data_IF_900288881883
#
_entry.id   IF_900288881883
#
_cell.length_a   1.000
_cell.length_b   1.000
_cell.length_c   1.000
_cell.angle_alpha   90.00
_cell.angle_beta   90.00
_cell.angle_gamma   90.00
#
_symmetry.space_group_name_H-M   'P 1'
#
loop_
_entity.id
_entity.type
_entity.pdbx_description
1 polymer ?
#
# COMPACT_ATOMS: atom_id res chain seq x y z
N UNK A 1 16.07 10.53 -6.92
CA UNK A 1 15.41 9.61 -5.72
C UNK A 1 16.50 9.61 -4.91
N UNK A 2 18.10 8.66 -4.98
CA UNK A 2 19.06 8.69 -3.97
C UNK A 2 19.02 9.57 -3.10
N UNK A 3 18.54 11.12 -2.97
CA UNK A 3 18.66 12.17 -2.23
C UNK A 3 17.44 11.99 -1.53
N UNK A 4 16.01 11.50 -1.77
CA UNK A 4 15.21 11.62 -0.98
C UNK A 4 15.55 10.47 -0.07
N UNK A 5 15.57 9.27 -0.82
CA UNK A 5 16.17 8.30 0.60
C UNK A 5 17.00 8.51 1.79
N UNK A 6 18.45 9.49 0.83
CA UNK A 6 19.00 9.91 2.10
C UNK A 6 19.29 10.83 2.89
N UNK A 7 18.00 11.55 2.28
CA UNK A 7 17.39 13.10 3.54
C UNK A 7 15.90 13.03 3.97
N UNK A 8 14.87 11.93 3.04
CA UNK A 8 13.67 11.97 4.09
C UNK A 8 13.44 10.55 4.74
N UNK A 9 13.60 9.40 3.64
CA UNK A 9 13.37 8.19 3.76
C UNK A 9 13.49 7.30 4.51
N UNK A 10 14.59 7.78 5.61
CA UNK A 10 15.64 7.15 6.52
C UNK A 10 15.08 8.09 7.50
N UNK A 11 14.38 9.46 7.66
CA UNK A 11 13.98 10.23 8.92
C UNK A 11 12.30 9.84 8.59
N UNK A 12 11.76 9.27 8.10
CA UNK A 12 10.48 9.08 8.27
C UNK A 12 9.45 8.05 8.68
N UNK A 13 8.84 7.66 9.34
CA UNK A 13 8.28 6.47 10.13
C UNK A 13 6.70 5.74 9.35
N UNK A 14 6.32 6.73 8.19
CA UNK A 14 5.59 6.12 7.70
C UNK A 14 5.65 6.61 5.87
N UNK A 15 5.40 5.74 4.98
CA UNK A 15 5.45 6.12 3.83
C UNK A 15 4.20 5.69 2.92
N UNK A 16 4.30 6.69 2.30
CA UNK A 16 2.96 5.94 0.33
C UNK A 16 3.50 6.37 -0.35
N UNK A 17 3.54 4.99 -1.29
CA UNK A 17 3.51 5.19 -2.70
C UNK A 17 2.47 4.27 -3.83
N UNK A 18 2.76 4.39 -5.03
CA UNK A 18 2.07 3.79 -5.63
C UNK A 18 3.00 2.37 -6.35
N UNK A 19 2.50 1.48 -7.40
CA UNK A 19 3.19 0.00 -7.81
C UNK A 19 4.47 0.76 -8.70
N UNK A 20 4.51 1.87 -9.04
CA UNK A 20 5.98 2.47 -10.25
C UNK A 20 7.11 2.95 -9.06
N UNK A 21 6.22 3.10 -7.93
CA UNK A 21 7.68 3.95 -7.05
C UNK A 21 7.93 2.70 -6.06
N UNK A 22 7.04 1.57 -6.02
CA UNK A 22 7.64 0.97 -5.18
C UNK A 22 8.69 0.04 -5.50
N UNK A 23 9.18 -0.52 -6.71
CA UNK A 23 9.91 -1.17 -7.02
C UNK A 23 10.95 -0.17 -7.46
N UNK A 24 11.10 1.01 -7.86
CA UNK A 24 12.07 1.80 -7.75
C UNK A 24 12.46 1.83 -6.26
N UNK A 25 11.96 2.15 -5.12
CA UNK A 25 12.32 2.52 -4.14
C UNK A 25 12.83 1.13 -3.58
N UNK A 26 12.85 -0.33 -3.58
CA UNK A 26 13.23 -1.73 -3.66
C UNK A 26 14.98 -1.74 -4.26
N UNK A 27 14.59 -1.16 -6.04
CA UNK A 27 15.81 -1.23 -6.76
C UNK A 27 16.82 -0.50 -6.22
N UNK A 28 16.60 0.99 -5.32
CA UNK A 28 17.77 1.62 -5.02
C UNK A 28 18.09 1.39 -3.54
N UNK A 29 16.91 0.92 -2.88
CA UNK A 29 17.55 0.37 -1.67
C UNK A 29 18.95 -1.17 -1.69
N UNK A 30 18.28 -1.47 -2.82
CA UNK A 30 19.11 -3.15 -2.67
C UNK A 30 20.29 -2.51 -3.75
N UNK A 31 20.33 -1.88 -4.96
CA UNK A 31 21.21 -2.02 -6.06
C UNK A 31 21.72 -0.65 -6.13
N UNK A 32 21.34 0.12 -5.50
CA UNK A 32 21.76 1.93 -5.00
C UNK A 32 21.11 2.39 -6.57
N UNK A 33 20.34 1.58 -7.85
CA UNK A 33 19.97 2.27 -8.83
C UNK A 33 18.59 2.30 -9.24
N UNK A 34 17.17 3.01 -10.00
CA UNK A 34 16.68 3.11 -10.41
C UNK A 34 15.98 1.54 -11.29
N UNK A 35 14.84 1.22 -11.04
CA UNK A 35 14.20 0.29 -12.35
C UNK A 35 13.76 1.15 -12.85
N UNK A 36 14.09 0.50 -14.34
CA UNK A 36 13.89 1.31 -15.73
C UNK A 36 12.38 0.68 -15.99
N UNK A 37 11.72 -0.28 -15.22
CA UNK A 37 10.70 -0.94 -15.50
C UNK A 37 9.66 -0.63 -14.66
N UNK A 38 8.55 -0.82 -14.44
CA UNK A 38 7.54 -1.04 -13.46
C UNK A 38 6.19 -1.32 -14.38
N UNK A 39 5.95 -2.60 -14.01
CA UNK A 39 4.71 -2.97 -14.32
C UNK A 39 3.19 -2.31 -13.79
N UNK A 40 2.40 -1.77 -14.28
CA UNK A 40 1.10 -1.06 -14.36
C UNK A 40 0.15 -2.23 -13.73
N UNK A 41 0.26 -3.52 -13.54
CA UNK A 41 -0.81 -3.70 -12.85
C UNK A 41 -0.01 -5.03 -12.17
N UNK A 42 0.54 -5.16 -11.55
CA UNK A 42 1.36 -6.32 -10.91
C UNK A 42 0.66 -7.15 -9.89
N UNK A 43 1.55 -8.19 -9.66
CA UNK A 43 0.57 -9.37 -8.97
C UNK A 43 0.59 -9.01 -7.65
N UNK A 44 -0.40 -9.03 -6.85
CA UNK A 44 -0.54 -8.81 -5.47
C UNK A 44 0.70 -9.55 -4.87
N UNK A 45 1.02 -11.03 -5.06
CA UNK A 45 1.86 -11.31 -4.41
C UNK A 45 3.12 -11.00 -4.25
N UNK A 46 3.23 -10.56 -5.48
CA UNK A 46 5.08 -9.65 -6.17
C UNK A 46 5.16 -8.42 -5.33
N UNK A 47 3.98 -7.11 -4.89
CA UNK A 47 3.86 -6.47 -4.34
C UNK A 47 4.14 -6.41 -3.12
N UNK A 48 3.07 -7.43 -2.48
CA UNK A 48 3.16 -7.89 -1.41
C UNK A 48 4.56 -8.56 -0.97
N UNK A 49 5.50 -9.00 -1.92
CA UNK A 49 6.77 -9.15 -1.51
C UNK A 49 7.78 -8.03 -1.29
N UNK A 50 7.54 -7.43 -2.03
CA UNK A 50 8.35 -5.95 -2.21
C UNK A 50 8.26 -4.98 -1.11
N UNK A 51 6.86 -4.63 -0.39
CA UNK A 51 6.92 -3.86 0.75
C UNK A 51 7.48 -4.27 1.59
N UNK A 52 7.52 -6.25 1.91
CA UNK A 52 7.98 -6.89 2.94
C UNK A 52 9.29 -6.26 2.73
N UNK A 53 10.30 -6.40 1.61
CA UNK A 53 11.03 -6.06 1.55
C UNK A 53 11.68 -4.57 1.83
N UNK A 54 10.90 -2.96 1.41
CA UNK A 54 11.44 -2.23 2.07
C UNK A 54 10.72 -2.01 3.19
N UNK A 55 9.89 -2.60 3.73
CA UNK A 55 9.41 -2.79 5.61
C UNK A 55 10.67 -2.89 6.24
N UNK A 56 11.49 -4.16 5.80
CA UNK A 56 12.95 -4.64 6.53
C UNK A 56 14.07 -3.84 6.28
N UNK A 57 14.15 -3.61 5.26
CA UNK A 57 15.24 -2.67 4.84
C UNK A 57 15.42 -1.43 5.77
N UNK A 58 14.17 -0.93 5.83
CA UNK A 58 14.00 0.87 6.28
C UNK A 58 13.94 0.59 8.39
N UNK A 59 12.87 -0.58 8.84
CA UNK A 59 12.67 -0.89 9.95
C UNK A 59 14.06 -1.27 10.98
N UNK A 60 15.32 -2.17 9.92
CA UNK A 60 16.53 -2.10 10.85
C UNK A 60 17.40 -1.14 10.52
N UNK A 61 17.12 -0.11 9.80
CA UNK A 61 18.03 1.53 10.62
C UNK A 61 17.99 1.69 11.91
N UNK A 62 19.50 2.14 12.02
CA UNK A 62 19.66 2.38 13.29
C UNK A 62 19.10 3.97 13.20
N UNK A 63 18.51 3.83 14.58
CA UNK A 63 17.83 5.04 15.52
C UNK A 63 19.60 5.88 15.73
N UNK A 64 20.04 6.81 14.99
CA UNK A 64 21.20 7.65 15.11
C UNK A 64 20.92 8.95 14.19
N UNK A 65 21.29 10.08 14.76
CA UNK A 65 21.17 10.94 13.91
C UNK A 65 19.82 11.71 13.34
N UNK A 66 19.00 11.13 14.05
CA UNK A 66 17.39 11.63 13.95
C UNK A 66 16.69 10.60 12.60
N UNK A 67 17.11 9.72 12.11
CA UNK A 67 16.54 8.62 11.51
C UNK A 67 15.86 7.80 12.42
N UNK A 68 14.54 7.29 11.85
CA UNK A 68 13.25 6.89 12.21
C UNK A 68 13.76 5.68 11.57
N UNK A 69 12.92 4.40 12.34
CA UNK A 69 12.30 3.15 11.58
C UNK A 69 10.93 3.33 11.16
N UNK A 70 11.05 3.12 9.60
CA UNK A 70 9.96 2.48 8.74
C UNK A 70 8.81 1.88 10.15
N UNK A 71 8.10 2.44 9.99
CA UNK A 71 6.84 1.77 11.05
C UNK A 71 5.25 1.43 10.22
N UNK A 72 5.00 2.68 9.20
CA UNK A 72 4.13 1.99 8.31
C UNK A 72 4.43 2.14 6.81
N UNK A 73 3.92 1.59 5.99
CA UNK A 73 4.14 1.90 4.28
C UNK A 73 2.26 1.57 4.07
N UNK A 74 2.36 2.88 3.15
CA UNK A 74 1.02 2.64 2.39
C UNK A 74 1.20 2.41 0.98
N UNK A 75 0.80 1.74 0.24
CA UNK A 75 0.63 0.93 -0.94
C UNK A 75 -0.69 1.26 -1.68
N UNK A 76 -0.89 2.01 -2.51
CA UNK A 76 -2.06 2.62 -3.28
C UNK A 76 -2.08 2.01 -4.32
N UNK A 77 -2.76 1.37 -5.08
CA UNK A 77 -2.70 0.98 -6.24
C UNK A 77 -4.32 1.35 -7.37
N UNK A 78 -4.79 0.89 -8.44
CA UNK A 78 -5.59 1.13 -8.72
C UNK A 78 -6.31 -0.07 -8.32
N UNK A 79 -6.30 -1.27 -8.30
CA UNK A 79 -6.94 -2.27 -7.76
C UNK A 79 -7.01 -2.40 -6.40
N UNK A 80 -6.50 -1.90 -5.82
CA UNK A 80 -6.54 -2.39 -4.24
C UNK A 80 -5.17 -1.61 -3.30
N UNK A 81 -5.97 -1.21 -2.09
CA UNK A 81 -4.61 -0.80 -1.09
C UNK A 81 -3.93 -1.48 -0.17
N UNK A 82 -3.06 -1.02 0.14
CA UNK A 82 -2.40 -2.31 1.32
C UNK A 82 -1.68 -1.36 2.03
N UNK A 83 -1.86 -1.81 3.50
CA UNK A 83 -1.18 -1.04 5.17
C UNK A 83 -0.42 -1.87 5.78
N UNK A 84 0.78 -2.20 5.24
CA UNK A 84 1.41 -2.82 6.41
C UNK A 84 2.15 -1.67 7.73
N UNK A 85 1.90 -2.47 8.87
CA UNK A 85 1.92 -1.47 9.75
C UNK A 85 3.07 -2.83 10.83
N UNK A 86 3.88 -2.06 12.11
CA UNK A 86 5.27 -2.44 12.74
C UNK A 86 3.87 -2.98 13.89
N UNK A 87 4.22 -4.28 14.81
CA UNK A 87 3.41 -4.68 15.77
C UNK A 87 4.20 -3.56 16.82
N UNK A 88 3.05 -4.11 17.64
CA UNK A 88 3.47 -3.01 18.88
C UNK A 88 3.64 -1.57 18.41
N UNK A 89 3.80 -1.19 17.42
CA UNK A 89 3.25 0.43 17.15
C UNK A 89 1.99 1.10 17.61
N UNK A 90 2.07 2.68 17.68
CA UNK A 90 1.19 3.39 18.00
C UNK A 90 -0.26 3.28 17.04
N UNK A 91 0.48 2.89 15.94
CA UNK A 91 -0.48 2.77 14.14
C UNK A 91 -1.68 1.86 15.08
N UNK A 92 -2.95 2.46 15.03
CA UNK A 92 -4.34 2.01 15.02
C UNK A 92 -5.45 1.45 14.15
N UNK A 93 -5.92 0.90 13.99
CA UNK A 93 -7.40 0.84 13.55
C UNK A 93 -6.74 0.69 11.75
N UNK A 94 -5.78 -0.11 11.21
CA UNK A 94 -5.05 -0.52 10.14
C UNK A 94 -5.96 -1.08 9.27
N UNK A 95 -7.09 -1.69 9.72
CA UNK A 95 -8.63 -2.27 8.82
C UNK A 95 -9.09 -0.91 8.71
N UNK A 96 -9.70 0.20 9.18
CA UNK A 96 -10.77 0.83 8.74
C UNK A 96 -9.76 2.21 7.70
N UNK A 97 -8.55 2.23 8.36
CA UNK A 97 -7.71 3.14 7.27
C UNK A 97 -7.69 2.71 6.00
N UNK A 98 -7.24 1.21 5.57
CA UNK A 98 -7.16 0.57 4.65
C UNK A 98 -8.35 0.53 4.09
N UNK A 99 -9.83 0.60 4.17
CA UNK A 99 -10.86 1.03 3.59
C UNK A 99 -11.23 1.75 3.67
N UNK A 100 -10.78 2.78 4.46
CA UNK A 100 -11.11 4.64 4.08
C UNK A 100 -9.84 4.85 3.02
N UNK A 101 -9.18 4.69 2.68
CA UNK A 101 -8.12 4.61 1.54
C UNK A 101 -8.63 4.25 0.44
N UNK A 102 -9.24 2.99 0.21
CA UNK A 102 -9.87 2.49 -0.74
C UNK A 102 -11.11 3.21 -1.49
N UNK A 103 -12.05 3.53 -0.52
CA UNK A 103 -13.30 3.94 -0.93
C UNK A 103 -13.18 6.01 -1.37
N UNK A 104 -12.08 6.59 -1.14
CA UNK A 104 -11.42 7.66 -1.14
C UNK A 104 -11.05 7.54 -3.21
N UNK A 105 -10.34 6.81 -2.95
CA UNK A 105 -10.22 6.31 -4.48
C UNK A 105 -11.14 6.32 -5.21
N UNK A 106 -12.01 5.49 -5.10
CA UNK A 106 -13.31 5.86 -5.58
C UNK A 106 -13.94 7.14 -5.43
N UNK A 107 -13.97 7.58 -4.67
CA UNK A 107 -14.72 9.13 -4.21
C UNK A 107 -14.18 10.49 -5.17
N UNK A 108 -12.57 10.30 -4.75
CA UNK A 108 -12.26 11.55 -5.49
C UNK A 108 -12.01 11.06 -6.86
N UNK A 109 -11.55 10.00 -7.49
CA UNK A 109 -11.72 9.72 -8.83
C UNK A 109 -13.09 9.64 -9.96
N UNK A 110 -13.92 9.67 -9.28
CA UNK A 110 -15.76 9.73 -9.36
C UNK A 110 -16.05 11.29 -9.34
N UNK A 111 -15.35 12.45 -8.86
CA UNK A 111 -15.78 13.38 -8.43
C UNK A 111 -17.13 13.11 -7.28
N UNK A 112 -17.40 12.35 -6.69
CA UNK A 112 -18.65 12.13 -5.74
C UNK A 112 -18.25 11.69 -4.17
N UNK A 113 -19.15 12.32 -3.15
CA UNK A 113 -19.51 12.20 -2.41
C UNK A 113 -20.11 10.75 -1.46
N UNK A 114 -20.13 9.95 -2.32
CA UNK A 114 -21.13 8.57 -2.35
C UNK A 114 -20.21 7.71 -3.43
N UNK A 115 -20.18 6.21 -2.56
CA UNK A 115 -20.02 5.17 -4.32
C UNK A 115 -21.76 5.06 -4.69
N UNK A 116 -21.26 5.18 -6.18
CA UNK A 116 -22.19 4.70 -7.52
C UNK A 116 -21.67 3.31 -7.70
N UNK A 117 -22.47 2.21 -7.10
CA UNK A 117 -22.59 0.85 -7.79
C UNK A 117 -22.60 0.63 -9.35
N UNK A 118 -22.98 1.21 -9.66
CA UNK A 118 -23.55 1.71 -11.17
C UNK A 118 -22.45 1.71 -11.79
N UNK A 119 -21.33 2.53 -11.21
CA UNK A 119 -20.49 3.21 -11.88
C UNK A 119 -18.98 3.08 -11.53
N UNK A 120 -19.03 1.67 -10.34
CA UNK A 120 -17.71 1.06 -10.11
C UNK A 120 -17.39 -0.47 -10.54
N UNK A 121 -16.23 -0.65 -10.86
CA UNK A 121 -15.77 -2.03 -11.05
C UNK A 121 -15.29 -2.61 -10.42
N UNK A 122 -14.70 -3.90 -9.07
CA UNK A 122 -14.05 -4.58 -8.91
C UNK A 122 -13.32 -5.22 -10.26
N UNK A 123 -11.91 -4.81 -10.11
CA UNK A 123 -10.92 -5.66 -10.76
C UNK A 123 -9.62 -6.65 -10.11
N UNK A 124 -9.99 -6.87 -8.65
CA UNK A 124 -9.24 -7.67 -8.16
C UNK A 124 -9.88 -9.44 -8.43
N UNK A 125 -9.02 -9.88 -8.67
CA UNK A 125 -9.50 -11.60 -8.29
C UNK A 125 -10.24 -11.88 -7.41
N UNK A 126 -11.01 -13.18 -7.05
CA UNK A 126 -11.44 -13.88 -5.82
C UNK A 126 -10.72 -13.99 -4.79
N UNK A 127 -9.55 -14.38 -5.24
CA UNK A 127 -8.83 -14.30 -4.13
C UNK A 127 -7.54 -14.14 -4.71
N UNK A 128 -6.31 -14.27 -3.82
CA UNK A 128 -4.97 -13.46 -4.08
C UNK A 128 -3.82 -14.07 -3.01
N UNK A 129 -3.30 -14.70 -3.97
CA UNK A 129 -1.76 -15.10 -2.75
C UNK A 129 -0.60 -14.17 -2.10
N UNK A 130 -0.37 -14.53 -1.31
CA UNK A 130 0.28 -13.57 -0.08
C UNK A 130 1.56 -13.71 -0.57
N UNK A 131 2.24 -14.29 -1.46
CA UNK A 131 3.72 -14.40 -1.80
C UNK A 131 3.99 -14.72 -3.21
N UNK A 132 4.66 -14.19 -4.08
CA UNK A 132 5.07 -14.79 -5.16
C UNK A 132 6.26 -15.76 -5.00
N UNK A 133 6.96 -16.12 -4.24
CA UNK A 133 8.40 -16.80 -3.68
C UNK A 133 7.85 -18.11 -4.23
N UNK A 134 6.90 -18.44 -2.91
CA UNK A 134 6.68 -20.11 -2.96
C UNK A 134 5.28 -20.30 -4.12
N UNK A 135 5.52 -21.62 -5.40
CA UNK A 135 4.28 -22.05 -5.99
C UNK A 135 3.44 -22.69 -4.67
N UNK A 136 2.75 -22.42 -5.27
CA UNK A 136 0.94 -22.62 -4.51
C UNK A 136 0.78 -22.34 -3.13
N UNK A 137 1.77 -20.90 -2.68
CA UNK A 137 1.21 -20.35 -1.44
C UNK A 137 -0.14 -19.54 -1.03
N UNK A 138 -0.09 -19.91 0.20
CA UNK A 138 -1.71 -19.55 0.68
C UNK A 138 -1.89 -18.86 -0.05
N UNK A 139 -3.17 -18.90 -0.54
CA UNK A 139 -4.34 -17.79 -0.95
C UNK A 139 -5.60 -17.09 0.03
N UNK A 140 -5.48 -15.88 -0.16
CA UNK A 140 -6.89 -15.22 0.60
C UNK A 140 -7.64 -15.28 -0.04
N UNK A 141 -9.07 -15.33 0.29
CA UNK A 141 -10.26 -15.15 -0.54
C UNK A 141 -10.82 -13.76 -0.15
N UNK A 142 -11.52 -12.82 -1.45
CA UNK A 142 -11.95 -11.87 -0.91
C UNK A 142 -13.25 -12.33 -0.47
N UNK A 143 -13.96 -12.00 0.31
CA UNK A 143 -14.99 -12.25 0.76
C UNK A 143 -16.07 -10.44 1.09
N UNK A 144 -17.25 -10.36 0.37
CA UNK A 144 -17.86 -9.38 -0.19
C UNK A 144 -18.41 -8.64 1.33
N UNK A 145 -18.64 -9.86 2.18
CA UNK A 145 -19.28 -9.34 3.78
C UNK A 145 -18.16 -8.56 4.24
N UNK A 146 -16.90 -8.98 4.25
CA UNK A 146 -15.88 -7.93 4.90
C UNK A 146 -14.53 -8.14 4.12
N UNK A 147 -14.67 -7.15 3.26
CA UNK A 147 -13.71 -6.58 1.96
C UNK A 147 -12.41 -6.37 2.08
N UNK A 148 -12.14 -6.34 3.83
CA UNK A 148 -10.57 -5.99 3.50
C UNK A 148 -10.30 -7.29 4.91
N UNK A 149 -9.22 -7.57 4.14
CA UNK A 149 -8.26 -8.66 4.59
C UNK A 149 -7.38 -8.00 4.92
N UNK A 150 -7.14 -8.93 6.97
CA UNK A 150 -6.11 -8.63 7.43
C UNK A 150 -5.07 -9.91 8.32
N UNK A 151 -4.20 -10.10 7.82
CA UNK A 151 -3.15 -10.67 8.63
C UNK A 151 -1.92 -10.01 9.20
N UNK A 152 -1.67 -11.26 10.39
CA UNK A 152 -0.38 -10.93 10.91
C UNK A 152 0.59 -11.62 10.31
N UNK A 153 1.99 -11.08 10.40
CA UNK A 153 3.46 -11.99 9.64
C UNK A 153 3.96 -11.44 11.52
N UNK A 154 5.55 -12.03 11.77
CA UNK A 154 6.57 -12.17 12.69
C UNK A 154 6.43 -10.43 13.13
N UNK A 155 6.62 -9.65 12.13
CA UNK A 155 7.01 -8.80 13.20
C UNK A 155 5.99 -7.40 12.55
N UNK A 156 5.03 -7.42 11.93
CA UNK A 156 4.05 -6.45 10.92
C UNK A 156 2.59 -7.00 11.20
N UNK A 157 1.72 -6.05 11.05
CA UNK A 157 0.64 -6.38 10.48
C UNK A 157 0.24 -5.98 9.13
N UNK A 158 -0.42 -6.95 8.20
CA UNK A 158 -1.04 -6.18 6.60
C UNK A 158 -2.34 -6.12 6.85
N UNK A 159 -3.05 -5.31 6.03
CA UNK A 159 -4.28 -5.28 5.70
C UNK A 159 -4.56 -4.85 4.41
N UNK A 160 -5.59 -5.35 3.56
CA UNK A 160 -5.26 -4.90 1.76
C UNK A 160 -6.81 -5.05 2.04
N UNK A 161 -7.05 -4.26 0.91
CA UNK A 161 -8.45 -3.54 0.49
C UNK A 161 -8.97 -2.99 -1.15
N UNK A 162 -9.58 -4.07 -1.69
CA UNK A 162 -9.95 -3.68 -2.89
C UNK A 162 -10.42 -2.57 -3.19
N UNK A 163 -10.63 -1.95 -4.17
CA UNK A 163 -10.75 -0.43 -5.13
C UNK A 163 -12.12 -0.89 -5.53
N UNK A 164 -13.25 -0.12 -5.52
CA UNK A 164 -13.95 0.07 -6.46
C UNK A 164 -13.87 1.02 -7.30
N UNK A 165 -13.03 0.52 -8.41
CA UNK A 165 -12.83 1.40 -9.50
C UNK A 165 -13.73 2.05 -10.42
N UNK A 166 -13.43 3.42 -10.52
CA UNK A 166 -14.63 4.19 -10.76
C UNK A 166 -14.79 4.12 -12.21
N UNK A 167 -15.33 3.96 -13.43
CA UNK A 167 -16.00 3.55 -14.71
C UNK A 167 -16.24 4.89 -15.82
N UNK A 168 -16.46 5.91 -15.11
CA UNK A 168 -17.09 7.16 -15.11
C UNK A 168 -15.58 7.95 -14.47
N UNK A 169 -14.61 8.44 -15.36
CA UNK A 169 -13.54 9.28 -14.67
C UNK A 169 -13.69 10.64 -14.89
N UNK A 170 -14.18 11.53 -13.81
CA UNK A 170 -13.96 12.82 -13.57
C UNK A 170 -12.60 13.47 -13.63
N UNK A 171 -11.63 12.85 -12.69
CA UNK A 171 -10.25 13.59 -12.18
C UNK A 171 -8.88 12.41 -12.12
N UNK A 172 -8.41 12.46 -12.05
CA UNK A 172 -7.26 11.16 -11.17
C UNK A 172 -6.18 11.83 -10.69
N UNK A 173 -5.99 13.45 -11.06
CA UNK A 173 -4.88 14.26 -10.23
C UNK A 173 -4.67 14.26 -8.76
N UNK A 174 -3.43 14.29 -8.04
CA UNK A 174 -3.79 14.20 -6.50
C UNK A 174 -4.42 12.87 -6.28
N UNK A 175 -4.79 12.18 -6.68
CA UNK A 175 -5.51 11.00 -6.02
C UNK A 175 -4.62 10.21 -4.74
N UNK A 176 -2.97 10.06 -5.46
CA UNK A 176 -2.51 9.30 -4.49
C UNK A 176 -2.53 10.09 -2.86
N UNK A 177 -1.94 11.50 -2.88
CA UNK A 177 -2.46 12.33 -1.77
C UNK A 177 -3.43 12.23 -1.29
N UNK A 178 -5.15 12.48 -2.27
CA UNK A 178 -5.64 12.23 -1.05
C UNK A 178 -6.23 10.67 -0.50
N UNK A 179 -5.89 9.82 -1.33
CA UNK A 179 -6.14 8.11 -0.81
C UNK A 179 -5.34 8.39 0.47
N UNK A 180 -3.82 8.43 0.43
CA UNK A 180 -2.55 8.56 1.40
C UNK A 180 -3.09 9.33 2.76
N UNK A 181 -3.48 10.91 2.45
CA UNK A 181 -4.00 11.55 3.47
C UNK A 181 -5.18 10.83 4.26
N UNK A 182 -6.43 10.17 4.01
CA UNK A 182 -7.72 9.95 4.25
C UNK A 182 -7.05 8.61 5.03
N UNK A 183 -6.72 7.43 4.46
CA UNK A 183 -5.89 6.38 5.32
C UNK A 183 -4.87 6.96 6.93
N UNK A 184 -4.23 7.99 6.36
CA UNK A 184 -3.61 8.26 7.53
C UNK A 184 -4.24 8.77 8.95
N UNK A 185 -5.34 9.85 8.77
CA UNK A 185 -6.48 10.14 9.08
C UNK A 185 -6.82 9.22 10.37
N UNK A 186 -6.89 7.59 9.95
CA UNK A 186 -7.89 6.99 11.00
C UNK A 186 -6.84 6.36 11.87
N UNK A 187 -5.37 6.44 11.70
CA UNK A 187 -4.09 5.60 12.24
C UNK A 187 -3.63 6.70 13.07
N UNK A 188 -3.74 8.03 13.49
CA UNK A 188 -3.39 9.45 13.97
C UNK A 188 -4.31 9.26 15.56
#
# INVERSE_FOLDING_TARGET
MKEIVDHVVYYSDSLGMNEQELPNLVSILTEGKIALISDSRPRIASVLDQMRTVFHLLNQSKDMNGKRKLTRLHLHTLAYQAILTQKGSDWKNTMSATAKASLTANRHVCGSNWINPEKAKLLMDDSFSITAKIEGADKILLKENRPVSCWSEDEFDICLAPVLVCTEVLQTGGGGDNISSAGLLYQL
#
